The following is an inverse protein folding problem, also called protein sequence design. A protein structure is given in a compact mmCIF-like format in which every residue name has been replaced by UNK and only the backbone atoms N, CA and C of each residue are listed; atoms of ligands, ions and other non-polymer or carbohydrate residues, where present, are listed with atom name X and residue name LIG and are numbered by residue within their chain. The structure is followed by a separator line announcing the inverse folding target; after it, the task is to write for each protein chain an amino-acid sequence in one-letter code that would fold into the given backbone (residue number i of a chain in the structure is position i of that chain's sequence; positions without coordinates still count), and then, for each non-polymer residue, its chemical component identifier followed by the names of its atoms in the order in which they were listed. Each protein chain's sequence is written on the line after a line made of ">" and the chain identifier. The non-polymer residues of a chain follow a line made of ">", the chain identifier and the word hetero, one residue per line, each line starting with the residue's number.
data_IF_871551638361
#
_entry.id   IF_871551638361
#
_cell.length_a   1.000
_cell.length_b   1.000
_cell.length_c   1.000
_cell.angle_alpha   90.00
_cell.angle_beta   90.00
_cell.angle_gamma   90.00
#
_symmetry.space_group_name_H-M   'P 1'
#
loop_
_entity.id
_entity.type
_entity.pdbx_description
1 polymer ?
#
# COMPACT_ATOMS: atom_id res chain seq x y z
N UNK A 1 7.58 4.99 11.73
CA UNK A 1 6.58 4.46 11.01
C UNK A 1 5.31 5.21 10.82
N UNK A 2 4.90 6.24 12.03
CA UNK A 2 3.80 7.42 11.27
C UNK A 2 4.39 8.21 10.19
N UNK A 3 5.52 8.20 9.78
CA UNK A 3 5.58 9.23 8.72
C UNK A 3 5.71 8.38 7.51
N UNK A 4 6.07 7.06 7.05
CA UNK A 4 6.02 6.23 6.11
C UNK A 4 4.57 6.16 5.66
N UNK A 5 3.34 5.33 6.99
CA UNK A 5 2.39 5.33 6.50
C UNK A 5 1.60 6.39 6.25
N UNK A 6 1.96 7.98 6.51
CA UNK A 6 1.38 9.23 6.08
C UNK A 6 2.17 8.91 4.41
N UNK A 7 3.18 8.96 4.35
CA UNK A 7 3.77 8.67 3.02
C UNK A 7 3.06 7.86 2.37
N UNK A 8 2.66 6.66 2.46
CA UNK A 8 2.64 5.23 1.74
C UNK A 8 0.59 5.81 1.56
N UNK A 9 0.01 6.43 2.04
CA UNK A 9 -1.41 6.73 1.93
C UNK A 9 -1.46 7.83 0.84
N UNK A 10 -0.72 9.14 0.98
CA UNK A 10 -0.56 9.89 -0.57
C UNK A 10 -0.22 9.18 -1.28
N UNK A 11 0.90 7.89 -1.41
CA UNK A 11 1.51 7.37 -2.75
C UNK A 11 0.57 7.05 -3.21
N UNK A 12 -0.35 5.88 -2.48
CA UNK A 12 -1.49 4.96 -2.81
C UNK A 12 -2.09 6.07 -4.23
N UNK A 13 -2.93 6.75 -3.08
CA UNK A 13 -3.58 7.80 -3.65
C UNK A 13 -3.26 8.26 -5.19
N UNK A 14 -2.22 8.64 -5.47
CA UNK A 14 -1.45 9.34 -6.58
C UNK A 14 -1.25 7.89 -7.37
N UNK A 15 -0.87 6.81 -7.24
CA UNK A 15 -0.75 5.87 -7.95
C UNK A 15 -1.99 5.08 -8.40
N UNK A 16 -3.15 5.22 -7.87
CA UNK A 16 -4.25 4.68 -7.83
C UNK A 16 -4.94 5.45 -8.52
N UNK A 17 -4.42 7.16 -8.68
CA UNK A 17 -5.35 8.19 -9.23
C UNK A 17 -6.95 8.22 -8.04
N UNK A 18 -6.47 7.89 -6.89
CA UNK A 18 -7.99 8.27 -6.27
C UNK A 18 -8.00 9.82 -5.67
N UNK A 19 -9.02 10.35 -6.67
CA UNK A 19 -8.94 11.91 -6.72
C UNK A 19 -9.93 12.26 -4.83
N UNK A 20 -10.86 11.19 -5.29
CA UNK A 20 -11.96 11.66 -4.04
C UNK A 20 -11.51 11.29 -2.54
N UNK A 21 -10.50 10.48 -2.95
CA UNK A 21 -9.54 10.14 -1.58
C UNK A 21 -8.58 10.92 -1.06
N UNK A 22 -8.84 11.04 0.37
CA UNK A 22 -7.73 12.11 0.86
C UNK A 22 -7.06 11.29 1.97
N UNK A 23 -5.47 11.68 2.26
CA UNK A 23 -4.38 10.58 3.54
C UNK A 23 -5.45 10.38 4.09
N UNK A 24 -6.37 11.15 5.46
CA UNK A 24 -7.09 11.47 6.13
C UNK A 24 -7.69 10.50 6.32
N UNK A 25 -8.48 10.03 5.27
CA UNK A 25 -9.58 8.84 4.94
C UNK A 25 -9.03 7.41 4.98
N UNK A 26 -8.05 7.34 4.93
CA UNK A 26 -7.29 5.89 4.93
C UNK A 26 -7.05 5.85 6.33
N UNK A 27 -7.77 4.88 6.85
CA UNK A 27 -6.80 4.22 8.58
C UNK A 27 -5.59 3.44 8.36
N UNK A 28 -5.17 3.62 9.27
CA UNK A 28 -3.88 2.83 9.11
C UNK A 28 -3.39 1.69 9.02
N UNK A 29 -4.76 1.10 9.76
CA UNK A 29 -5.41 -0.40 10.03
C UNK A 29 -6.42 -0.80 9.45
N UNK A 30 -6.74 0.08 7.98
CA UNK A 30 -8.11 -0.25 7.54
C UNK A 30 -8.24 -1.01 6.20
N UNK A 31 -8.64 -2.49 6.32
CA UNK A 31 -8.71 -3.16 5.06
C UNK A 31 -8.69 -2.00 3.35
N UNK A 32 -7.51 -2.13 2.55
CA UNK A 32 -7.81 -1.38 1.45
C UNK A 32 -8.67 -2.22 0.12
N UNK A 33 -8.75 -3.65 0.60
CA UNK A 33 -9.53 -4.32 -0.41
C UNK A 33 -10.75 -4.66 0.13
N UNK A 34 -11.67 -4.95 -0.54
CA UNK A 34 -12.83 -5.38 -0.20
C UNK A 34 -13.73 -4.75 0.48
N UNK A 35 -13.36 -4.11 1.49
CA UNK A 35 -14.18 -3.50 2.73
C UNK A 35 -13.86 -1.76 2.81
N UNK A 36 -12.61 -1.57 2.58
CA UNK A 36 -11.37 -0.27 2.69
C UNK A 36 -12.26 0.48 1.22
N UNK A 37 -11.05 0.65 0.85
CA UNK A 37 -10.83 1.44 -0.58
C UNK A 37 -11.61 0.27 -1.21
N UNK A 38 -12.21 -0.59 -1.25
CA UNK A 38 -12.78 -1.33 -2.55
C UNK A 38 -11.61 -1.54 -3.91
N UNK A 39 -10.33 -1.87 -3.25
CA UNK A 39 -9.57 -2.14 -4.40
C UNK A 39 -9.43 -3.14 -5.02
N UNK A 40 -9.03 -3.80 -6.04
CA UNK A 40 -9.03 -5.28 -7.29
C UNK A 40 -7.46 -5.77 -6.90
N UNK A 41 -7.82 -6.60 -7.59
CA UNK A 41 -6.37 -7.10 -8.13
C UNK A 41 -5.54 -6.44 -8.87
N UNK A 42 -6.34 -5.69 -9.88
CA UNK A 42 -5.64 -4.97 -10.82
C UNK A 42 -4.31 -3.91 -9.97
N UNK A 43 -5.67 -3.48 -9.26
CA UNK A 43 -4.92 -2.46 -8.18
C UNK A 43 -3.40 -2.77 -7.48
N UNK A 44 -3.91 -4.11 -6.95
CA UNK A 44 -2.93 -4.88 -5.99
C UNK A 44 -1.31 -4.81 -6.64
N UNK A 45 -1.63 -4.55 -8.43
CA UNK A 45 -0.48 -4.84 -9.06
C UNK A 45 0.25 -3.54 -9.19
N UNK A 46 -0.84 -2.55 -9.08
CA UNK A 46 -0.55 -0.99 -9.36
C UNK A 46 0.69 -0.94 -7.43
N UNK A 47 0.21 -1.21 -6.67
CA UNK A 47 0.94 -0.76 -5.47
C UNK A 47 1.98 -2.21 -5.60
N UNK A 48 2.26 -2.73 -5.40
CA UNK A 48 3.50 -3.75 -6.37
C UNK A 48 4.37 -2.73 -7.03
N UNK A 49 3.98 -2.05 -8.14
CA UNK A 49 4.60 -1.56 -8.62
C UNK A 49 5.82 -0.21 -7.93
N UNK A 50 3.92 0.45 -6.93
CA UNK A 50 5.05 1.48 -6.20
C UNK A 50 6.12 1.00 -5.26
N UNK A 51 5.81 -0.26 -4.77
CA UNK A 51 6.67 -0.48 -3.65
C UNK A 51 8.26 -0.43 -4.64
N UNK A 52 8.20 -1.29 -5.42
CA UNK A 52 9.37 -1.37 -6.32
C UNK A 52 10.54 0.05 -6.92
N UNK A 53 9.08 0.80 -7.52
CA UNK A 53 9.93 2.39 -7.91
C UNK A 53 10.33 3.20 -6.61
N UNK A 54 9.04 3.10 -5.57
CA UNK A 54 9.81 4.18 -4.16
C UNK A 54 10.31 3.32 -3.09
N UNK A 55 10.57 2.27 -3.37
CA UNK A 55 11.05 1.39 -2.31
C UNK A 55 11.90 0.57 -2.58
N UNK A 56 12.35 0.66 -3.94
CA UNK A 56 12.91 -0.64 -4.09
C UNK A 56 12.89 -2.27 -3.67
N UNK A 57 12.05 -2.04 -3.56
CA UNK A 57 11.20 -3.75 -2.48
C UNK A 57 10.51 -4.75 -3.69
N UNK A 58 10.65 -5.73 -4.05
CA UNK A 58 10.44 -6.23 -4.93
C UNK A 58 9.29 -7.51 -4.43
N UNK A 59 8.11 -7.57 -4.44
CA UNK A 59 7.31 -9.16 -4.41
C UNK A 59 7.55 -9.67 -5.34
N UNK A 60 8.36 -10.77 -5.12
CA UNK A 60 8.25 -12.14 -5.97
C UNK A 60 7.77 -13.19 -6.07
N UNK A 61 6.72 -12.89 -5.13
CA UNK A 61 5.36 -14.01 -4.96
C UNK A 61 4.32 -13.37 -4.53
N UNK A 62 3.40 -14.15 -5.79
CA UNK A 62 2.01 -13.24 -5.43
C UNK A 62 1.00 -14.02 -4.19
N UNK A 63 1.87 -14.52 -3.63
CA UNK A 63 0.60 -15.24 -2.50
C UNK A 63 0.71 -13.95 -1.13
N UNK A 64 2.44 -13.51 -1.38
CA UNK A 64 2.39 -12.53 -0.32
C UNK A 64 1.49 -10.82 -0.19
N UNK A 65 1.02 -10.66 -1.57
CA UNK A 65 0.25 -9.70 -1.84
C UNK A 65 -0.91 -9.48 -1.00
N UNK A 66 -1.48 -10.49 -1.01
CA UNK A 66 -2.76 -9.90 -0.03
C UNK A 66 -2.64 -9.81 1.09
N UNK A 67 -1.47 -10.64 1.82
CA UNK A 67 -0.68 -10.26 3.44
C UNK A 67 -0.30 -8.60 2.91
N UNK A 68 0.66 -8.27 2.59
CA UNK A 68 1.62 -7.11 2.35
C UNK A 68 0.51 -5.69 2.11
N UNK A 69 -0.56 -6.31 1.44
CA UNK A 69 -1.44 -5.18 0.76
C UNK A 69 -2.98 -4.62 1.72
N UNK A 70 -2.24 -5.66 2.81
CA UNK A 70 -3.70 -5.72 3.81
C UNK A 70 -4.68 -4.31 4.36
N UNK A 71 -3.29 -3.46 4.75
CA UNK A 71 -3.46 -2.08 5.11
C UNK A 71 -2.20 -1.21 5.07
N UNK A 72 -2.25 -0.58 5.19
CA UNK A 72 -1.09 0.96 5.63
C UNK A 72 0.22 0.33 6.29
N UNK A 73 -0.59 -0.51 7.66
CA UNK A 73 0.14 -0.69 8.53
C UNK A 73 1.11 -1.69 8.02
N UNK A 74 0.49 -2.55 7.41
CA UNK A 74 0.80 -4.24 6.88
C UNK A 74 2.05 -3.55 5.74
N UNK A 75 1.57 -2.91 5.03
CA UNK A 75 2.85 -2.29 3.70
C UNK A 75 3.99 -1.30 4.65
N UNK A 76 3.33 -0.62 5.63
CA UNK A 76 4.76 0.00 6.27
C UNK A 76 5.52 -0.89 7.36
N UNK A 77 5.12 -1.90 7.68
CA UNK A 77 5.90 -3.16 8.20
C UNK A 77 6.89 -4.17 7.10
N UNK A 78 6.28 -4.53 6.41
CA UNK A 78 7.30 -4.76 4.98
C UNK A 78 8.00 -3.92 4.77
N UNK A 79 7.84 -3.06 4.50
CA UNK A 79 9.03 -1.89 3.93
C UNK A 79 10.14 -2.08 4.75
N UNK A 80 10.01 -1.11 5.98
CA UNK A 80 10.63 -1.54 7.12
C UNK A 80 11.43 -3.04 7.77
N UNK A 81 10.48 -4.01 7.40
CA UNK A 81 11.19 -5.26 7.73
C UNK A 81 12.65 -5.42 6.59
N UNK A 82 12.48 -4.98 5.43
CA UNK A 82 13.42 -5.61 3.85
C UNK A 82 14.11 -4.24 3.66
N UNK A 83 14.02 -3.20 3.75
CA UNK A 83 14.97 -1.82 4.26
C UNK A 83 16.52 -2.39 4.51
N UNK A 84 17.35 -1.86 4.26
CA UNK A 84 18.85 -1.96 4.41
C UNK A 84 18.79 -1.20 5.02
#
# INVERSE_FOLDING_TARGET
>A
MDKLMADLKVQIIEQLNLQDTKPEDIGDDQPLFVEGLGLDSIDALELIVLLQQNYKIKISNAEEGPKVFRSVRTMAEYITAHQV
#
